data_IF_002198959091
#
_entry.id   IF_002198959091
#
_cell.length_a   1.000
_cell.length_b   1.000
_cell.length_c   1.000
_cell.angle_alpha   90.00
_cell.angle_beta   90.00
_cell.angle_gamma   90.00
#
_symmetry.space_group_name_H-M   'P 1'
#
loop_
_entity.id
_entity.type
_entity.pdbx_description
1 polymer ?
#
# COMPACT_ATOMS: atom_id res chain seq x y z
N UNK A 1 -16.79 8.90 10.87
CA UNK A 1 -15.29 8.81 10.04
C UNK A 1 -16.59 7.52 9.40
N UNK A 2 -16.05 7.74 7.65
CA UNK A 2 -16.52 7.05 6.98
C UNK A 2 -15.44 5.61 6.19
N UNK A 3 -16.05 4.64 6.61
CA UNK A 3 -15.09 3.45 6.37
C UNK A 3 -15.69 3.30 5.00
N UNK A 4 -14.38 2.95 3.94
CA UNK A 4 -14.44 2.29 2.81
C UNK A 4 -14.94 0.88 2.24
N UNK A 5 -15.64 0.50 1.79
CA UNK A 5 -15.55 -0.67 1.28
C UNK A 5 -14.73 -1.44 0.71
N UNK A 6 -13.25 -1.83 1.34
CA UNK A 6 -12.65 -2.63 0.85
C UNK A 6 -12.90 -4.23 0.00
N UNK A 7 -12.25 -4.41 -1.43
CA UNK A 7 -12.51 -5.24 -2.28
C UNK A 7 -10.84 -5.94 -2.41
N UNK A 8 -11.11 -7.42 -2.25
CA UNK A 8 -10.05 -8.28 -2.62
C UNK A 8 -9.06 -7.80 -3.68
N UNK A 9 -10.11 -7.02 -4.49
CA UNK A 9 -9.07 -6.51 -5.92
C UNK A 9 -8.89 -5.32 -5.72
N UNK A 10 -8.48 -5.23 -4.69
CA UNK A 10 -7.99 -3.33 -4.57
C UNK A 10 -6.44 -3.43 -4.97
N UNK A 11 -6.05 -1.92 -5.06
CA UNK A 11 -4.72 -2.21 -5.09
C UNK A 11 -4.35 -1.21 -3.71
N UNK A 12 -3.52 -2.42 -2.65
CA UNK A 12 -2.66 -1.27 -1.58
C UNK A 12 -1.60 -0.80 -1.56
N UNK A 13 -1.72 0.20 -1.32
CA UNK A 13 -0.49 0.78 -1.19
C UNK A 13 0.18 0.94 0.26
N UNK A 14 1.03 0.07 1.04
CA UNK A 14 1.39 0.10 2.45
C UNK A 14 2.45 0.84 2.12
N UNK A 15 2.27 2.79 3.24
CA UNK A 15 3.78 3.05 2.99
C UNK A 15 4.69 2.41 4.71
N UNK A 16 5.06 2.28 5.15
CA UNK A 16 5.97 1.98 5.94
C UNK A 16 5.97 0.74 6.32
N UNK A 17 5.90 -0.14 5.09
CA UNK A 17 5.54 -1.76 5.12
C UNK A 17 7.02 -2.35 5.88
N UNK A 18 7.90 -2.04 5.53
CA UNK A 18 9.35 -2.74 6.52
C UNK A 18 9.59 -2.36 7.96
N UNK A 19 8.63 -1.98 8.25
CA UNK A 19 8.72 -1.02 9.81
C UNK A 19 7.91 -2.55 10.78
N UNK A 20 7.82 -2.61 11.78
CA UNK A 20 7.18 -3.39 12.55
C UNK A 20 5.45 -3.38 12.36
N UNK A 21 4.91 -2.22 11.94
CA UNK A 21 3.46 -2.00 12.08
C UNK A 21 3.25 -2.48 10.89
N UNK A 22 3.99 -1.71 9.97
CA UNK A 22 3.55 -1.95 8.32
C UNK A 22 4.00 -3.35 7.99
N UNK A 23 4.50 -4.32 8.02
CA UNK A 23 5.45 -5.59 7.96
C UNK A 23 3.84 -6.55 8.51
N UNK A 24 3.14 -6.11 9.94
CA UNK A 24 2.23 -7.22 10.39
C UNK A 24 0.98 -6.34 9.89
N UNK A 25 1.09 -5.31 9.21
CA UNK A 25 -0.14 -4.96 8.51
C UNK A 25 -0.41 -5.67 7.29
N UNK A 26 1.18 -5.34 6.26
CA UNK A 26 0.81 -6.50 5.22
C UNK A 26 0.20 -7.74 5.43
N UNK A 27 1.02 -8.60 6.68
CA UNK A 27 0.83 -9.80 6.57
C UNK A 27 -0.88 -10.23 6.87
N UNK A 28 -0.98 -9.43 7.46
CA UNK A 28 -2.40 -9.83 8.09
C UNK A 28 -3.20 -9.82 6.61
N UNK A 29 -2.70 -8.68 5.29
CA UNK A 29 -3.61 -8.37 4.60
C UNK A 29 -3.24 -9.48 3.97
N UNK A 30 -2.31 -10.47 3.62
CA UNK A 30 -2.07 -11.28 2.66
C UNK A 30 -2.70 -12.36 3.32
N UNK A 31 -3.04 -12.66 4.30
CA UNK A 31 -3.84 -13.62 5.40
C UNK A 31 -5.03 -13.43 4.97
N UNK A 32 -5.97 -12.56 4.89
CA UNK A 32 -7.54 -12.49 4.59
C UNK A 32 -7.56 -12.25 3.16
N UNK A 33 -6.63 -12.62 2.14
CA UNK A 33 -6.61 -12.81 0.51
C UNK A 33 -6.34 -11.23 0.07
N UNK A 34 -6.58 -10.36 0.37
CA UNK A 34 -5.96 -8.87 -0.18
C UNK A 34 -4.95 -8.73 -0.71
N UNK A 35 -4.89 -8.01 -2.04
CA UNK A 35 -3.62 -7.60 -2.52
C UNK A 35 -3.23 -9.21 -3.29
N UNK A 36 -4.37 -9.65 -3.28
CA UNK A 36 -3.64 -11.25 -4.08
C UNK A 36 -4.20 -11.12 -5.92
N UNK A 37 -3.02 -10.98 -6.24
CA UNK A 37 -3.02 -11.24 -7.66
C UNK A 37 -3.83 -11.98 -8.32
N UNK A 38 -3.90 -12.71 -7.99
CA UNK A 38 -5.23 -14.14 -8.59
C UNK A 38 -6.57 -13.61 -8.69
N UNK A 39 -6.44 -12.85 -7.49
CA UNK A 39 -7.90 -12.25 -7.24
C UNK A 39 -8.21 -10.62 -8.01
N UNK A 40 -7.30 -10.22 -8.71
CA UNK A 40 -7.12 -9.15 -9.10
C UNK A 40 -6.92 -8.12 -8.44
N UNK A 41 -5.82 -8.16 -7.40
CA UNK A 41 -5.44 -7.33 -6.32
C UNK A 41 -3.85 -6.90 -7.07
N UNK A 42 -3.59 -6.48 -5.55
CA UNK A 42 -2.13 -5.87 -5.94
C UNK A 42 -2.11 -5.38 -4.03
N UNK A 43 -0.46 -5.94 -4.16
CA UNK A 43 -0.10 -4.83 -2.55
C UNK A 43 1.42 -4.51 -3.02
N UNK A 44 1.51 -3.34 -2.57
CA UNK A 44 2.77 -2.26 -3.06
C UNK A 44 3.34 -1.79 -1.86
N UNK A 45 4.50 -2.44 -2.14
CA UNK A 45 5.39 -2.11 -0.80
C UNK A 45 6.34 -1.63 -1.57
N UNK A 46 6.36 -0.36 -1.71
CA UNK A 46 7.99 0.05 -2.30
C UNK A 46 8.84 0.57 -1.30
N UNK A 47 10.28 0.22 -1.68
CA UNK A 47 11.41 0.68 -0.95
C UNK A 47 11.19 2.24 -1.14
N UNK A 48 12.26 2.90 -0.03
CA UNK A 48 12.12 4.18 0.09
C UNK A 48 13.33 4.85 -1.42
N UNK A 49 14.39 3.60 -1.83
CA UNK A 49 14.51 4.33 -3.30
C UNK A 49 13.41 3.78 -4.64
N UNK A 50 12.26 3.30 -4.40
CA UNK A 50 11.29 3.74 -5.43
C UNK A 50 10.44 4.30 -5.20
N UNK A 51 9.98 5.09 -3.67
CA UNK A 51 8.69 6.12 -3.14
C UNK A 51 9.61 7.00 -2.36
N UNK A 52 10.18 7.92 -2.88
CA UNK A 52 10.45 8.66 -1.58
C UNK A 52 9.67 9.57 -1.37
N UNK A 53 8.77 9.43 -0.21
CA UNK A 53 7.86 10.23 0.40
C UNK A 53 8.01 11.59 0.87
N UNK A 54 9.74 12.36 0.78
CA UNK A 54 10.12 13.58 0.78
C UNK A 54 10.12 14.23 -0.60
N UNK A 55 10.29 13.49 -1.53
CA UNK A 55 10.09 14.28 -2.88
C UNK A 55 8.55 14.30 -3.71
N UNK A 56 8.14 15.13 -3.63
CA UNK A 56 6.62 15.89 -4.16
C UNK A 56 6.08 15.05 -5.70
N UNK A 57 7.65 15.40 -6.27
CA UNK A 57 7.30 15.14 -7.37
C UNK A 57 7.40 13.46 -8.04
N UNK A 58 8.58 12.76 -7.10
CA UNK A 58 8.64 11.31 -7.00
C UNK A 58 7.24 10.53 -6.70
N UNK A 59 6.49 11.19 -5.38
CA UNK A 59 5.56 10.37 -5.39
C UNK A 59 4.09 10.97 -6.47
N UNK A 60 4.40 12.13 -7.01
CA UNK A 60 3.21 12.07 -8.00
C UNK A 60 3.44 11.37 -8.93
N UNK A 61 4.25 10.70 -9.34
CA UNK A 61 5.11 10.14 -10.63
C UNK A 61 4.09 8.83 -10.37
N UNK A 62 4.82 8.50 -9.44
CA UNK A 62 4.51 7.01 -8.57
C UNK A 62 3.23 6.55 -8.55
N UNK A 63 2.43 7.65 -8.01
CA UNK A 63 0.72 7.34 -7.97
C UNK A 63 0.22 7.56 -9.06
N UNK A 64 0.40 8.44 -10.07
CA UNK A 64 0.28 8.39 -11.37
C UNK A 64 0.19 6.70 -11.99
N UNK A 65 1.66 6.54 -11.62
CA UNK A 65 1.99 5.19 -12.77
C UNK A 65 0.92 3.48 -12.19
N UNK A 66 0.99 3.71 -10.59
CA UNK A 66 0.89 2.72 -9.95
C UNK A 66 -0.89 2.82 -9.16
N UNK A 67 -1.03 3.64 -9.08
CA UNK A 67 -2.80 4.14 -9.18
C UNK A 67 -3.33 3.21 -8.47
N UNK A 68 -2.42 3.32 -6.90
CA UNK A 68 -3.28 2.43 -5.55
C UNK A 68 -5.10 3.17 -5.53
N UNK A 69 -5.51 2.44 -5.16
CA UNK A 69 -6.71 2.60 -4.62
C UNK A 69 -7.36 2.38 -3.15
N UNK A 70 -6.17 2.41 -2.39
CA UNK A 70 -6.32 1.90 -0.90
C UNK A 70 -4.92 2.24 -0.46
N UNK A 71 -4.80 3.43 0.29
CA UNK A 71 -3.29 3.89 0.90
C UNK A 71 -3.53 3.80 2.84
N UNK A 72 -2.62 3.10 2.78
CA UNK A 72 -2.16 2.37 4.23
C UNK A 72 -1.19 3.13 5.01
N UNK A 73 -1.58 4.33 5.74
CA UNK A 73 -0.30 4.98 6.30
C UNK A 73 0.08 4.04 7.74
N UNK A 74 1.41 3.17 7.49
CA UNK A 74 2.03 2.57 8.81
C UNK A 74 3.33 2.96 8.81
N UNK A 75 3.88 4.39 8.35
CA UNK A 75 5.05 4.94 8.55
C UNK A 75 5.21 5.78 9.54
N UNK A 76 5.37 5.37 10.65
CA UNK A 76 5.16 6.26 12.06
C UNK A 76 6.86 6.20 12.34
N UNK A 77 7.00 6.78 13.72
CA UNK A 77 7.66 7.72 13.81
C UNK A 77 8.83 6.96 15.07
#
# INVERSE_FOLDING_TARGET
MMINKISLDDKFFVAGANGMVGSAVCRKLIEKGYGDQKLGGSLLMPSRKELDLLNLENVKNWFEFNKPTVVILAAAK
#
